data_IF_820727030273
#
_entry.id   IF_820727030273
#
_cell.length_a   1.000
_cell.length_b   1.000
_cell.length_c   1.000
_cell.angle_alpha   90.00
_cell.angle_beta   90.00
_cell.angle_gamma   90.00
#
_symmetry.space_group_name_H-M   'P 1'
#
loop_
_entity.id
_entity.type
_entity.pdbx_description
1 polymer ?
#
# COMPACT_ATOMS: atom_id res chain seq x y z
N UNK A 1 -36.27 -60.70 -18.81
CA UNK A 1 -36.55 -59.94 -20.17
C UNK A 1 -36.50 -58.49 -20.37
N UNK A 2 -35.30 -58.26 -20.66
CA UNK A 2 -34.24 -57.92 -22.27
C UNK A 2 -35.31 -57.22 -22.94
N UNK A 3 -34.26 -55.88 -23.66
CA UNK A 3 -34.67 -55.19 -24.64
C UNK A 3 -35.31 -54.38 -24.40
N UNK A 4 -35.28 -52.51 -24.76
CA UNK A 4 -34.56 -52.26 -26.41
C UNK A 4 -34.22 -50.61 -25.43
N UNK A 5 -32.74 -50.40 -26.03
CA UNK A 5 -32.20 -50.51 -27.14
C UNK A 5 -32.16 -48.99 -27.94
N UNK A 6 -31.37 -48.36 -27.81
CA UNK A 6 -30.82 -47.11 -28.55
C UNK A 6 -31.43 -46.20 -29.46
N UNK A 7 -30.92 -44.97 -28.99
CA UNK A 7 -30.63 -43.99 -29.79
C UNK A 7 -30.71 -42.49 -29.50
N UNK A 8 -29.72 -41.66 -29.19
CA UNK A 8 -29.09 -40.76 -29.98
C UNK A 8 -27.56 -40.54 -29.60
N UNK A 9 -27.03 -41.14 -30.05
CA UNK A 9 -25.05 -40.89 -30.30
C UNK A 9 -25.48 -40.54 -31.71
N UNK A 10 -24.98 -39.34 -32.21
CA UNK A 10 -23.63 -38.85 -33.35
C UNK A 10 -23.56 -37.24 -32.85
N UNK A 11 -22.51 -36.72 -32.28
CA UNK A 11 -21.66 -35.71 -33.18
C UNK A 11 -19.95 -35.64 -33.01
N UNK A 12 -18.91 -36.86 -33.27
CA UNK A 12 -17.74 -36.58 -32.98
C UNK A 12 -17.08 -36.15 -34.27
N UNK A 13 -16.27 -35.21 -33.76
CA UNK A 13 -15.80 -35.06 -35.56
C UNK A 13 -14.18 -34.67 -34.75
N UNK A 14 -13.74 -35.60 -35.17
CA UNK A 14 -11.88 -35.85 -35.10
C UNK A 14 -11.09 -34.57 -34.36
N UNK A 15 -10.39 -35.42 -33.64
CA UNK A 15 -8.75 -35.00 -33.40
C UNK A 15 -8.00 -36.13 -33.11
N UNK A 16 -6.82 -35.97 -33.89
CA UNK A 16 -5.30 -37.18 -34.37
C UNK A 16 -5.03 -37.35 -32.90
N UNK A 17 -4.48 -38.28 -32.42
CA UNK A 17 -3.45 -38.50 -31.91
C UNK A 17 -1.62 -37.75 -31.94
N UNK A 18 -1.18 -36.87 -31.40
CA UNK A 18 0.20 -36.85 -31.25
C UNK A 18 0.58 -37.27 -30.07
N UNK A 19 1.92 -38.09 -30.46
CA UNK A 19 2.42 -38.74 -29.98
C UNK A 19 3.28 -37.81 -28.58
N UNK A 20 3.17 -37.95 -27.56
CA UNK A 20 4.17 -37.37 -26.42
C UNK A 20 5.53 -38.16 -26.34
N UNK A 21 6.55 -37.76 -26.86
CA UNK A 21 8.09 -37.79 -26.93
C UNK A 21 8.38 -37.46 -25.75
N UNK A 22 8.42 -38.17 -24.85
CA UNK A 22 9.62 -37.45 -23.68
C UNK A 22 10.85 -36.64 -24.01
N UNK A 23 10.86 -35.92 -23.47
CA UNK A 23 11.89 -34.67 -23.75
C UNK A 23 12.29 -35.21 -22.33
N UNK A 24 14.33 -35.33 -23.07
CA UNK A 24 15.20 -35.97 -21.86
C UNK A 24 15.59 -33.87 -21.75
N UNK A 25 16.06 -33.89 -20.34
CA UNK A 25 16.47 -32.52 -20.01
C UNK A 25 17.70 -32.44 -20.57
N UNK A 26 18.05 -31.13 -21.22
CA UNK A 26 18.95 -30.57 -21.77
C UNK A 26 19.56 -29.69 -20.87
N UNK A 27 21.02 -29.63 -21.02
CA UNK A 27 21.30 -28.74 -19.51
C UNK A 27 21.21 -26.71 -20.13
N UNK A 28 21.74 -26.58 -19.21
CA UNK A 28 21.72 -24.66 -18.35
C UNK A 28 22.05 -24.05 -19.80
N UNK A 29 20.90 -23.25 -20.04
CA UNK A 29 21.08 -22.36 -21.09
C UNK A 29 21.82 -21.32 -20.57
N UNK A 30 22.93 -20.98 -20.01
CA UNK A 30 24.12 -20.05 -20.17
C UNK A 30 25.05 -19.85 -21.15
N UNK A 31 24.17 -19.29 -22.35
CA UNK A 31 24.74 -19.51 -23.79
C UNK A 31 24.83 -18.15 -23.75
N UNK A 32 25.96 -17.46 -23.75
CA UNK A 32 26.32 -15.90 -24.14
C UNK A 32 25.18 -15.85 -25.75
N UNK A 33 24.63 -14.82 -25.73
CA UNK A 33 23.40 -14.44 -27.02
C UNK A 33 24.02 -13.45 -27.92
N UNK A 34 25.89 -13.57 -27.62
CA UNK A 34 26.51 -13.02 -28.79
C UNK A 34 27.49 -14.69 -29.62
N UNK A 35 27.85 -14.63 -30.54
CA UNK A 35 28.29 -15.11 -31.20
C UNK A 35 29.82 -15.00 -31.08
N UNK A 36 30.50 -16.22 -31.65
CA UNK A 36 32.00 -15.84 -31.48
C UNK A 36 32.54 -14.90 -32.30
N UNK A 37 32.05 -14.07 -32.83
CA UNK A 37 32.22 -12.96 -33.94
C UNK A 37 31.29 -11.51 -33.29
N UNK A 38 30.66 -11.37 -32.81
CA UNK A 38 29.92 -10.06 -32.62
C UNK A 38 31.06 -9.17 -31.96
N UNK A 39 31.15 -8.51 -32.50
CA UNK A 39 31.77 -7.15 -32.09
C UNK A 39 30.65 -6.04 -31.90
N UNK A 40 30.55 -5.36 -30.45
CA UNK A 40 30.50 -4.55 -30.72
C UNK A 40 30.03 -3.34 -31.11
N UNK A 41 29.32 -2.71 -32.01
CA UNK A 41 29.65 -1.62 -32.77
C UNK A 41 29.47 -0.74 -32.04
N UNK A 42 30.88 0.37 -32.31
CA UNK A 42 31.38 1.44 -31.80
C UNK A 42 30.09 2.77 -31.11
N UNK A 43 30.14 2.73 -29.72
CA UNK A 43 29.29 3.64 -29.55
C UNK A 43 29.10 4.94 -30.48
N UNK A 44 28.85 6.35 -30.67
CA UNK A 44 28.71 7.41 -30.84
C UNK A 44 29.82 8.54 -30.00
N UNK A 45 30.60 8.92 -30.79
CA UNK A 45 31.38 9.93 -29.79
C UNK A 45 30.59 10.92 -29.07
N UNK A 46 30.46 10.65 -28.14
CA UNK A 46 29.76 12.02 -27.39
C UNK A 46 30.51 12.92 -27.28
N UNK A 47 30.16 14.29 -27.36
CA UNK A 47 31.06 15.28 -27.00
C UNK A 47 31.20 15.31 -25.22
N UNK A 48 32.61 15.28 -24.72
CA UNK A 48 32.80 15.19 -23.60
C UNK A 48 32.58 16.84 -23.57
N UNK A 49 32.46 16.86 -22.27
CA UNK A 49 31.53 18.46 -21.76
C UNK A 49 33.53 18.79 -21.28
N UNK A 50 33.68 20.10 -22.23
CA UNK A 50 35.00 20.95 -22.12
C UNK A 50 34.96 20.76 -20.74
N UNK A 51 36.29 20.27 -19.80
CA UNK A 51 36.36 21.19 -18.53
C UNK A 51 37.22 22.48 -18.45
N UNK A 52 36.35 23.11 -18.12
CA UNK A 52 37.06 25.31 -18.30
C UNK A 52 36.17 25.94 -18.44
N UNK A 53 34.60 25.37 -18.27
CA UNK A 53 33.68 26.87 -18.23
C UNK A 53 33.83 27.24 -16.42
N UNK A 54 34.67 28.31 -16.23
CA UNK A 54 34.39 28.91 -15.18
C UNK A 54 33.43 29.06 -14.83
N UNK A 55 32.74 28.60 -13.32
CA UNK A 55 31.45 29.04 -12.58
C UNK A 55 31.43 30.40 -13.18
N UNK A 56 30.03 31.27 -13.75
CA UNK A 56 29.96 32.52 -13.62
C UNK A 56 30.57 33.15 -12.48
N UNK A 57 30.69 34.08 -12.03
CA UNK A 57 31.36 34.88 -10.74
C UNK A 57 29.61 34.80 -9.99
N UNK A 58 29.87 34.31 -8.93
CA UNK A 58 28.76 34.10 -8.09
C UNK A 58 28.12 35.78 -7.56
N UNK A 59 28.00 36.73 -8.36
CA UNK A 59 27.00 37.56 -8.45
C UNK A 59 25.78 37.12 -8.78
N UNK A 60 25.25 35.98 -8.25
CA UNK A 60 23.78 35.68 -7.79
C UNK A 60 23.54 36.73 -6.74
N UNK A 61 22.81 37.92 -6.87
CA UNK A 61 22.69 38.85 -5.68
C UNK A 61 22.20 38.16 -4.73
N UNK A 62 22.74 38.79 -3.73
CA UNK A 62 22.16 37.58 -2.09
C UNK A 62 20.72 37.97 -2.02
N UNK A 63 20.01 36.87 -2.29
CA UNK A 63 18.32 36.97 -2.18
C UNK A 63 18.73 37.57 -0.80
N UNK A 64 18.32 38.86 -0.26
CA UNK A 64 18.22 39.38 1.09
C UNK A 64 17.38 38.37 1.96
N UNK A 65 18.19 37.87 2.79
CA UNK A 65 18.23 37.15 3.78
C UNK A 65 16.74 37.20 4.53
N UNK A 66 15.62 37.00 4.42
CA UNK A 66 14.38 37.15 4.79
C UNK A 66 14.63 38.22 5.73
N UNK A 67 14.16 39.66 5.53
CA UNK A 67 14.60 40.81 6.47
C UNK A 67 13.13 40.08 7.14
N UNK A 68 13.36 40.01 8.26
CA UNK A 68 12.32 40.42 9.61
C UNK A 68 11.15 39.30 9.59
N UNK A 69 11.10 38.05 9.04
CA UNK A 69 9.64 37.38 8.94
C UNK A 69 9.46 37.76 10.35
N UNK A 70 7.62 38.05 10.18
CA UNK A 70 6.86 37.99 11.38
C UNK A 70 6.88 36.50 12.27
N UNK A 71 7.56 37.36 13.81
CA UNK A 71 7.78 36.45 14.77
C UNK A 71 6.54 35.59 15.24
N UNK A 72 6.53 34.11 15.87
CA UNK A 72 5.45 33.89 16.18
C UNK A 72 5.63 33.83 17.74
N UNK A 73 4.46 35.02 17.87
CA UNK A 73 4.27 34.86 19.42
C UNK A 73 3.42 33.94 20.24
N UNK A 74 2.71 33.86 19.75
CA UNK A 74 1.97 32.73 19.81
C UNK A 74 1.03 31.39 19.13
N UNK A 75 0.85 30.44 19.80
CA UNK A 75 1.06 29.13 19.21
C UNK A 75 -0.53 28.27 19.71
N UNK A 76 -1.44 28.44 18.63
CA UNK A 76 -3.02 28.33 19.08
C UNK A 76 -2.67 26.48 18.05
N UNK A 77 -3.18 25.64 18.99
CA UNK A 77 -3.43 23.97 18.26
C UNK A 77 -4.89 23.63 18.79
N UNK A 78 -5.28 23.54 18.17
CA UNK A 78 -6.79 22.25 18.25
C UNK A 78 -6.85 20.87 17.41
N UNK A 79 -7.34 20.17 18.27
CA UNK A 79 -8.00 18.56 17.31
C UNK A 79 -9.11 18.71 17.15
N UNK A 80 -9.48 19.11 15.88
CA UNK A 80 -10.87 19.35 15.15
C UNK A 80 -11.39 17.48 14.65
N UNK A 81 -12.58 17.15 14.99
CA UNK A 81 -13.04 15.92 14.33
C UNK A 81 -14.05 15.33 15.86
N UNK A 82 -14.00 14.23 15.47
CA UNK A 82 -15.22 13.72 16.44
C UNK A 82 -13.59 12.76 17.42
N UNK A 83 -14.24 12.43 18.56
CA UNK A 83 -13.79 11.77 19.30
C UNK A 83 -12.31 10.52 19.13
N UNK A 84 -11.19 11.03 18.87
CA UNK A 84 -10.34 10.40 19.00
C UNK A 84 -9.60 9.43 19.74
N UNK A 85 -8.88 8.26 19.53
CA UNK A 85 -8.06 7.41 20.56
C UNK A 85 -6.69 8.13 20.31
N UNK A 86 -5.64 8.07 21.01
CA UNK A 86 -4.65 8.75 20.92
C UNK A 86 -3.95 8.17 20.26
N UNK A 87 -2.73 8.80 19.18
CA UNK A 87 -2.22 8.40 18.19
C UNK A 87 -1.06 8.11 18.88
N UNK A 88 -0.83 6.61 19.56
CA UNK A 88 0.50 6.06 20.19
C UNK A 88 1.44 5.55 19.49
N UNK A 89 2.58 5.77 19.00
CA UNK A 89 3.33 5.05 18.42
C UNK A 89 3.83 3.77 18.56
N UNK A 90 4.18 2.70 17.53
CA UNK A 90 4.25 1.64 17.76
C UNK A 90 5.70 1.10 18.87
N UNK A 91 5.69 0.27 19.71
CA UNK A 91 7.07 0.14 20.80
C UNK A 91 8.25 0.11 19.68
N UNK A 92 8.20 -0.30 18.91
CA UNK A 92 10.10 -0.27 17.94
C UNK A 92 9.99 1.27 17.53
N UNK A 93 8.99 2.18 17.32
CA UNK A 93 9.19 3.12 16.38
C UNK A 93 9.91 3.90 17.52
N UNK A 94 10.98 4.59 16.05
CA UNK A 94 11.76 5.57 16.64
C UNK A 94 11.69 7.05 16.26
N UNK A 95 11.83 8.19 16.58
CA UNK A 95 11.80 9.38 16.18
C UNK A 95 12.66 9.31 14.87
N UNK A 96 12.15 10.47 13.84
CA UNK A 96 13.55 10.74 12.64
C UNK A 96 14.43 11.14 13.14
N UNK A 97 15.54 10.84 13.00
CA UNK A 97 16.99 11.38 13.25
C UNK A 97 17.31 12.34 12.60
N UNK A 98 17.43 12.39 11.10
CA UNK A 98 17.77 13.08 10.16
C UNK A 98 16.85 14.55 10.20
N UNK A 99 17.00 15.56 11.74
CA UNK A 99 16.47 16.66 11.42
C UNK A 99 17.52 17.90 11.21
N UNK A 100 18.39 17.93 11.13
CA UNK A 100 19.68 19.10 10.70
C UNK A 100 19.72 19.72 12.45
N UNK A 101 19.45 20.89 12.30
CA UNK A 101 19.29 21.53 13.64
C UNK A 101 18.65 21.58 14.35
N UNK A 102 17.42 21.12 13.52
CA UNK A 102 16.08 20.91 14.67
C UNK A 102 16.09 19.35 15.75
N UNK A 103 15.32 19.52 16.57
CA UNK A 103 15.19 17.96 17.67
C UNK A 103 14.12 18.00 17.77
N UNK A 104 13.58 16.40 17.50
CA UNK A 104 12.22 15.74 18.39
C UNK A 104 12.84 14.67 19.17
N UNK A 105 11.94 14.91 20.63
CA UNK A 105 12.26 14.30 21.69
C UNK A 105 10.28 13.80 21.91
N UNK A 106 10.28 11.84 22.17
CA UNK A 106 9.37 10.89 22.06
C UNK A 106 9.29 10.33 23.46
N UNK A 107 8.50 10.31 24.28
CA UNK A 107 8.92 9.00 25.22
C UNK A 107 7.76 8.28 24.80
N UNK A 108 8.29 6.63 24.91
CA UNK A 108 7.87 5.17 24.70
C UNK A 108 6.72 5.48 25.34
N UNK A 109 5.36 5.12 24.42
CA UNK A 109 3.69 5.80 24.93
C UNK A 109 3.16 6.37 24.77
N UNK A 110 4.19 7.69 24.70
CA UNK A 110 3.56 9.14 24.65
C UNK A 110 2.31 9.34 22.79
N UNK A 111 1.60 9.79 23.35
CA UNK A 111 1.03 10.06 22.20
C UNK A 111 1.23 11.27 21.46
N UNK A 112 1.02 11.20 19.83
CA UNK A 112 1.32 12.47 18.82
C UNK A 112 0.42 13.28 18.73
N UNK A 113 0.42 13.76 19.95
CA UNK A 113 -0.69 14.84 20.18
C UNK A 113 -0.47 16.52 20.93
N UNK A 114 -1.48 17.01 20.75
CA UNK A 114 -1.44 18.50 21.30
C UNK A 114 0.23 18.65 22.42
N UNK A 115 0.25 18.41 23.53
CA UNK A 115 1.29 17.98 24.51
C UNK A 115 1.85 17.81 23.89
N UNK A 116 2.35 16.52 23.09
CA UNK A 116 4.04 16.06 22.43
C UNK A 116 3.99 17.21 21.29
N UNK A 117 3.28 17.87 20.97
CA UNK A 117 3.82 19.02 19.48
C UNK A 117 4.08 20.29 20.36
N UNK A 118 3.13 20.70 21.51
CA UNK A 118 3.91 22.01 22.15
C UNK A 118 5.29 21.61 22.74
N UNK A 119 5.80 20.42 22.72
CA UNK A 119 6.80 20.78 23.99
C UNK A 119 7.88 20.48 22.36
N UNK A 120 7.80 19.96 20.86
CA UNK A 120 8.58 19.98 19.89
C UNK A 120 8.84 21.74 19.53
N UNK A 121 7.75 21.90 19.81
CA UNK A 121 7.97 23.71 19.15
C UNK A 121 8.69 24.58 20.23
N UNK A 122 8.57 24.33 21.40
CA UNK A 122 9.40 24.51 22.62
C UNK A 122 10.77 24.49 22.85
N UNK A 123 11.03 22.34 22.40
CA UNK A 123 12.87 22.07 22.26
C UNK A 123 13.02 23.00 21.11
N UNK A 124 12.24 23.51 20.19
CA UNK A 124 12.90 24.11 18.71
C UNK A 124 13.19 25.74 18.98
N UNK A 125 12.69 26.09 20.07
CA UNK A 125 12.72 27.63 20.20
C UNK A 125 11.68 28.47 19.11
N UNK A 126 11.14 27.82 18.65
CA UNK A 126 9.61 28.62 17.88
C UNK A 126 9.00 29.71 18.44
N UNK A 127 8.76 29.79 19.65
CA UNK A 127 8.26 31.12 20.53
C UNK A 127 9.14 31.98 20.35
N UNK A 128 9.07 32.88 19.63
CA UNK A 128 10.19 34.03 19.19
C UNK A 128 10.83 33.85 17.68
N UNK A 129 10.37 32.58 17.30
CA UNK A 129 11.18 32.83 15.85
C UNK A 129 10.32 33.07 14.59
N UNK A 130 10.80 33.15 13.78
CA UNK A 130 9.98 33.27 12.29
C UNK A 130 9.26 32.13 12.29
N UNK A 131 8.56 32.50 11.27
CA UNK A 131 7.57 31.26 10.35
C UNK A 131 8.45 30.13 9.90
N UNK A 132 9.77 30.30 8.76
CA UNK A 132 9.90 29.47 8.54
C UNK A 132 10.59 28.27 9.14
N UNK A 133 10.98 28.69 10.70
CA UNK A 133 11.47 27.73 11.60
C UNK A 133 10.57 27.30 11.82
N UNK A 134 9.13 27.47 12.35
CA UNK A 134 8.07 27.43 12.71
C UNK A 134 7.06 26.14 11.76
N UNK A 135 7.17 26.07 10.54
CA UNK A 135 6.68 25.35 9.56
C UNK A 135 7.53 24.33 8.94
N UNK A 136 9.37 24.49 9.75
CA UNK A 136 10.19 23.01 9.62
C UNK A 136 9.70 22.10 10.83
N UNK A 137 9.42 22.61 11.98
CA UNK A 137 9.28 21.89 13.15
C UNK A 137 7.67 20.86 12.49
N UNK A 138 6.87 21.52 12.01
CA UNK A 138 5.66 20.91 11.59
C UNK A 138 5.36 19.99 10.49
N UNK A 139 7.03 19.95 9.46
CA UNK A 139 7.41 19.51 8.57
C UNK A 139 7.80 17.89 9.22
N UNK A 140 9.08 18.27 10.45
CA UNK A 140 9.48 17.29 11.05
C UNK A 140 8.55 16.43 12.02
N UNK A 141 7.32 17.21 12.89
CA UNK A 141 6.52 16.17 13.18
C UNK A 141 5.44 15.66 12.16
N UNK A 142 4.97 15.55 11.08
CA UNK A 142 4.61 15.08 10.28
C UNK A 142 4.90 14.28 9.64
N UNK A 143 6.22 14.22 9.32
CA UNK A 143 7.24 13.19 9.16
C UNK A 143 7.84 11.63 10.80
N UNK A 144 7.39 12.44 11.88
CA UNK A 144 6.81 11.62 12.73
C UNK A 144 5.64 10.72 12.95
N UNK A 145 4.85 11.19 12.34
CA UNK A 145 3.40 10.78 11.97
C UNK A 145 3.68 9.41 10.66
N UNK A 146 4.39 10.02 10.12
CA UNK A 146 4.46 9.19 8.73
C UNK A 146 5.21 7.70 9.53
N UNK A 147 6.02 7.92 9.66
CA UNK A 147 7.11 6.92 10.00
C UNK A 147 6.86 5.89 11.28
N UNK A 148 5.51 6.82 11.96
CA UNK A 148 4.92 6.07 13.39
C UNK A 148 3.77 5.19 12.63
N UNK A 149 3.39 5.34 11.19
CA UNK A 149 2.36 4.47 10.48
C UNK A 149 1.01 5.03 10.32
N UNK A 150 0.83 6.51 11.32
CA UNK A 150 -0.09 7.19 10.76
C UNK A 150 -0.27 8.02 9.67
N UNK A 151 -0.51 7.64 8.09
CA UNK A 151 -0.34 7.86 6.95
C UNK A 151 -1.22 9.02 6.43
N UNK A 152 -2.43 8.87 7.08
CA UNK A 152 -3.60 10.43 7.10
C UNK A 152 -3.04 10.96 8.28
N UNK A 153 -2.52 11.21 9.32
CA UNK A 153 -2.95 11.90 10.18
C UNK A 153 -1.96 12.97 10.32
N UNK A 154 -1.64 13.94 11.13
CA UNK A 154 -0.54 15.00 11.02
C UNK A 154 -0.71 16.54 11.23
N UNK A 155 0.06 17.46 10.91
CA UNK A 155 -0.25 18.47 11.65
C UNK A 155 -0.56 19.76 10.60
N UNK A 156 -1.67 20.28 10.43
CA UNK A 156 -2.19 21.05 8.94
C UNK A 156 -1.74 22.45 9.67
N UNK A 157 -1.15 23.61 9.39
CA UNK A 157 -1.26 25.30 9.39
C UNK A 157 -2.50 25.34 8.93
N UNK A 158 -3.33 26.33 9.46
CA UNK A 158 -4.44 26.92 9.37
C UNK A 158 -4.33 28.62 9.64
N UNK A 159 -5.02 29.17 8.02
CA UNK A 159 -5.02 30.96 8.28
C UNK A 159 -5.62 31.35 9.56
N UNK A 160 -4.31 32.12 9.92
CA UNK A 160 -4.69 33.23 11.03
C UNK A 160 -5.23 34.06 10.72
N UNK A 161 -5.88 34.89 11.23
CA UNK A 161 -6.33 36.04 10.99
C UNK A 161 -5.55 37.41 11.96
N UNK A 162 -4.76 37.17 13.11
CA UNK A 162 -3.90 37.73 13.91
C UNK A 162 -2.47 37.91 13.64
N UNK A 163 -1.58 38.52 13.08
CA UNK A 163 -0.45 38.76 13.24
C UNK A 163 0.51 37.95 14.54
N UNK A 164 1.49 37.44 14.43
CA UNK A 164 2.23 36.49 14.95
C UNK A 164 1.52 35.63 15.44
N UNK A 165 0.40 35.00 15.77
CA UNK A 165 -0.27 33.96 16.15
C UNK A 165 -0.40 32.72 15.03
N UNK A 166 0.38 31.75 15.41
CA UNK A 166 0.38 30.49 14.21
C UNK A 166 -0.74 28.71 14.62
N UNK A 167 -1.84 29.28 13.97
CA UNK A 167 -3.01 28.22 14.09
C UNK A 167 -2.45 27.12 13.36
N UNK A 168 -2.44 25.97 14.31
CA UNK A 168 -2.56 24.69 14.28
C UNK A 168 -3.28 23.76 14.37
N UNK A 169 -3.77 22.59 13.37
CA UNK A 169 -4.33 21.87 13.55
C UNK A 169 -4.03 19.98 13.38
N UNK A 170 -4.14 19.59 14.57
CA UNK A 170 -3.76 18.20 14.49
C UNK A 170 -5.16 17.34 14.13
N UNK A 171 -4.51 16.58 12.72
CA UNK A 171 -5.96 15.80 12.13
C UNK A 171 -4.97 14.32 12.52
N UNK A 172 -6.11 13.94 13.17
CA UNK A 172 -6.36 12.60 12.84
C UNK A 172 -7.36 11.81 12.03
N UNK A 173 -6.44 11.47 10.95
CA UNK A 173 -7.11 10.91 10.12
C UNK A 173 -7.68 9.09 9.83
N UNK A 174 -8.47 9.09 9.27
CA UNK A 174 -9.65 8.23 9.33
C UNK A 174 -10.24 7.19 7.91
N UNK A 175 -10.74 6.80 7.76
CA UNK A 175 -11.37 6.23 6.41
C UNK A 175 -12.71 7.24 6.40
N UNK A 176 -13.19 7.69 5.25
CA UNK A 176 -14.32 8.20 5.03
C UNK A 176 -14.54 8.05 3.94
N UNK A 177 -15.79 8.41 3.39
CA UNK A 177 -16.71 8.12 2.49
C UNK A 177 -16.16 9.36 1.00
N UNK A 178 -15.89 8.34 0.10
CA UNK A 178 -14.70 8.89 -1.43
C UNK A 178 -15.75 10.00 -2.02
N UNK A 179 -16.98 9.71 -2.15
CA UNK A 179 -18.09 10.89 -2.78
C UNK A 179 -19.02 9.84 -2.51
N UNK A 180 -20.54 10.33 -3.08
CA UNK A 180 -22.12 9.62 -2.14
C UNK A 180 -22.19 9.07 -1.30
N UNK A 181 -22.88 7.71 -1.33
CA UNK A 181 -23.58 6.61 -0.27
C UNK A 181 -22.78 5.93 -0.30
N UNK A 182 -21.42 5.56 -1.10
CA UNK A 182 -20.34 4.89 -0.75
C UNK A 182 -19.96 4.42 0.52
N UNK A 183 -19.23 3.33 0.87
CA UNK A 183 -18.70 2.66 1.88
C UNK A 183 -17.60 3.57 2.61
N UNK A 184 -16.73 3.95 3.52
CA UNK A 184 -14.93 4.16 3.79
C UNK A 184 -14.56 3.11 3.11
N UNK A 185 -14.41 1.76 3.39
CA UNK A 185 -14.37 0.48 2.66
C UNK A 185 -15.41 0.12 1.79
N UNK A 186 -14.42 -0.47 0.85
CA UNK A 186 -15.34 -1.15 -0.66
C UNK A 186 -15.00 -2.28 -0.75
N UNK A 187 -15.53 -3.48 -1.10
CA UNK A 187 -15.01 -4.97 -1.26
C UNK A 187 -15.55 -4.85 -3.00
N UNK A 188 -14.60 -5.07 -3.50
CA UNK A 188 -15.10 -5.90 -4.89
C UNK A 188 -14.48 -7.13 -5.12
N UNK A 189 -14.53 -7.93 -6.16
CA UNK A 189 -15.08 -8.85 -6.10
C UNK A 189 -13.91 -9.47 -7.31
N UNK A 190 -12.76 -9.67 -7.91
CA UNK A 190 -11.99 -10.62 -8.56
C UNK A 190 -12.74 -11.02 -9.48
N UNK A 191 -13.20 -11.16 -10.91
CA UNK A 191 -13.74 -12.09 -11.53
C UNK A 191 -15.34 -11.98 -11.34
N UNK A 192 -15.19 -10.83 -10.77
CA UNK A 192 -17.11 -10.24 -10.93
C UNK A 192 -18.09 -11.48 -9.82
N UNK A 193 -17.83 -12.38 -9.54
CA UNK A 193 -18.61 -13.17 -8.40
C UNK A 193 -17.61 -13.29 -7.18
N UNK A 194 -18.42 -13.28 -5.84
CA UNK A 194 -18.12 -13.73 -4.44
C UNK A 194 -17.80 -15.63 -4.24
N UNK A 195 -18.46 -16.06 -4.65
CA UNK A 195 -18.33 -17.77 -4.67
C UNK A 195 -18.69 -18.31 -3.23
N UNK A 196 -20.06 -17.26 -3.13
CA UNK A 196 -20.77 -17.23 -2.01
C UNK A 196 -19.84 -16.99 -0.55
N UNK A 197 -19.02 -16.18 -0.61
CA UNK A 197 -17.93 -15.19 0.46
C UNK A 197 -18.86 -13.90 0.73
N UNK A 198 -19.04 -13.54 1.64
CA UNK A 198 -19.76 -12.34 2.14
C UNK A 198 -19.00 -11.32 2.04
N UNK A 199 -19.41 -9.93 1.50
CA UNK A 199 -18.61 -8.61 2.07
C UNK A 199 -18.10 -8.66 3.62
N UNK A 200 -19.40 -8.61 4.39
CA UNK A 200 -19.24 -8.73 5.74
C UNK A 200 -18.56 -9.48 6.70
N UNK A 201 -18.53 -10.93 6.29
CA UNK A 201 -16.97 -11.39 6.36
C UNK A 201 -15.56 -11.14 6.15
N UNK A 202 -15.73 -10.36 5.25
CA UNK A 202 -13.87 -9.65 4.45
C UNK A 202 -13.72 -8.44 5.59
N UNK A 203 -15.18 -7.37 5.72
CA UNK A 203 -15.15 -6.27 6.33
C UNK A 203 -15.17 -6.51 7.81
N UNK A 204 -15.27 -7.80 8.51
CA UNK A 204 -15.29 -7.58 10.01
C UNK A 204 -13.48 -8.44 10.24
N UNK A 205 -12.92 -8.59 9.28
CA UNK A 205 -11.93 -9.36 9.48
C UNK A 205 -10.91 -7.85 9.26
N UNK A 206 -11.48 -6.52 9.08
CA UNK A 206 -10.28 -5.50 8.99
C UNK A 206 -10.81 -4.40 9.99
N UNK A 207 -11.15 -4.84 11.22
CA UNK A 207 -11.07 -3.71 12.63
C UNK A 207 -10.47 -2.61 12.31
N UNK A 208 -9.04 -2.73 11.81
CA UNK A 208 -8.03 -1.40 11.81
C UNK A 208 -8.82 -0.28 11.15
N UNK A 209 -9.27 -0.73 10.06
CA UNK A 209 -10.47 0.12 9.11
C UNK A 209 -11.31 1.26 9.62
N UNK A 210 -12.01 0.44 10.85
CA UNK A 210 -12.76 1.67 11.36
C UNK A 210 -11.90 2.37 12.53
N UNK A 211 -11.22 2.57 12.59
CA UNK A 211 -9.93 3.02 14.09
C UNK A 211 -9.64 4.72 13.09
N UNK A 212 -9.56 5.24 14.50
CA UNK A 212 -9.33 6.86 14.28
C UNK A 212 -8.44 7.27 15.33
N UNK A 213 -7.21 7.34 15.62
CA UNK A 213 -6.24 7.28 13.66
C UNK A 213 -6.42 6.56 12.88
N UNK A 214 -5.82 6.61 11.56
CA UNK A 214 -5.96 5.26 11.24
C UNK A 214 -4.37 4.76 11.27
N UNK A 215 -3.87 3.69 11.73
CA UNK A 215 -2.63 3.14 11.82
C UNK A 215 -2.23 2.17 10.52
N UNK A 216 -1.67 2.34 9.29
CA UNK A 216 -0.45 1.61 8.26
C UNK A 216 -0.54 0.15 9.43
N UNK A 217 0.38 -0.19 10.62
CA UNK A 217 0.62 -0.90 11.01
C UNK A 217 -0.11 -2.24 11.17
N UNK A 218 -1.29 -1.57 12.14
CA UNK A 218 -2.39 -2.20 12.31
C UNK A 218 -3.36 -2.62 10.82
N UNK A 219 -3.42 -1.93 10.16
CA UNK A 219 -3.88 -2.10 8.75
C UNK A 219 -3.48 -3.29 7.94
N UNK A 220 -1.91 -3.80 7.90
CA UNK A 220 -1.27 -4.57 7.34
C UNK A 220 -1.03 -5.60 8.21
N UNK A 221 -1.27 -5.75 9.36
CA UNK A 221 -1.94 -6.98 10.40
C UNK A 221 -2.60 -7.33 9.52
N UNK A 222 -4.18 -6.66 9.71
CA UNK A 222 -5.34 -7.20 9.34
C UNK A 222 -5.66 -7.74 7.99
N UNK A 223 -4.50 -7.13 6.78
CA UNK A 223 -4.26 -7.53 5.55
C UNK A 223 -3.84 -8.94 5.38
N UNK A 224 -3.18 -8.92 6.12
CA UNK A 224 -2.23 -10.41 6.31
C UNK A 224 -3.15 -11.17 6.85
N UNK A 225 -3.71 -11.14 8.37
CA UNK A 225 -4.40 -12.34 8.15
C UNK A 225 -5.78 -12.56 7.40
N UNK A 226 -5.80 -11.61 6.94
CA UNK A 226 -7.01 -11.53 5.69
C UNK A 226 -6.48 -12.71 4.66
N UNK A 227 -5.35 -11.97 4.09
CA UNK A 227 -4.54 -12.73 2.64
C UNK A 227 -4.19 -14.38 3.62
N UNK A 228 -3.70 -14.76 4.68
CA UNK A 228 -4.21 -15.76 5.07
C UNK A 228 -5.37 -16.94 5.25
N UNK A 229 -6.40 -16.25 5.28
CA UNK A 229 -7.80 -16.62 5.53
C UNK A 229 -8.05 -17.90 4.06
N UNK A 230 -8.04 -19.03 4.58
CA UNK A 230 -8.70 -20.38 3.49
C UNK A 230 -9.84 -19.93 2.50
N UNK A 231 -10.63 -19.22 3.27
CA UNK A 231 -12.22 -18.56 1.96
C UNK A 231 -11.18 -17.68 0.92
N UNK A 232 -10.31 -17.32 0.73
CA UNK A 232 -9.47 -16.43 0.54
C UNK A 232 -8.35 -16.90 -0.60
N UNK A 233 -8.41 -16.63 -2.18
CA UNK A 233 -7.43 -17.15 -2.88
C UNK A 233 -6.01 -15.95 -2.94
N UNK A 234 -6.58 -14.80 -2.93
CA UNK A 234 -5.77 -13.30 -3.38
C UNK A 234 -6.57 -12.33 -2.75
N UNK A 235 -6.04 -11.32 -2.59
CA UNK A 235 -6.34 -9.83 -1.78
C UNK A 235 -5.86 -9.20 -2.12
N UNK A 236 -6.16 -7.78 -2.63
CA UNK A 236 -5.04 -6.99 -2.39
C UNK A 236 -6.04 -5.45 -2.46
N UNK A 237 -5.51 -4.62 -1.62
CA UNK A 237 -6.09 -3.20 -0.83
C UNK A 237 -5.44 -1.91 -1.81
N UNK A 238 -5.92 -1.13 -1.96
CA UNK A 238 -5.77 0.06 -2.62
C UNK A 238 -6.50 1.13 -1.60
N UNK A 239 -5.40 2.27 -1.22
CA UNK A 239 -5.87 3.20 -0.33
C UNK A 239 -5.86 4.25 -1.02
N UNK A 240 -6.74 5.12 -0.88
CA UNK A 240 -7.18 6.19 -1.64
C UNK A 240 -7.28 7.26 -0.76
N UNK A 241 -6.70 8.41 -1.58
CA UNK A 241 -7.22 10.16 -0.42
C UNK A 241 -8.61 10.42 -0.57
N UNK A 242 -8.94 11.27 0.59
CA UNK A 242 -10.29 11.43 0.43
C UNK A 242 -10.59 12.86 -0.09
N UNK A 243 -11.36 13.76 0.22
CA UNK A 243 -11.81 14.63 0.02
C UNK A 243 -11.34 15.99 1.19
N UNK A 244 -11.19 15.58 2.14
CA UNK A 244 -10.60 16.93 3.26
C UNK A 244 -9.09 15.59 3.63
N UNK A 245 -8.29 16.97 3.97
CA UNK A 245 -7.11 15.71 5.00
C UNK A 245 -7.60 15.11 6.05
N UNK A 246 -6.74 14.08 6.23
CA UNK A 246 -7.49 13.23 7.17
C UNK A 246 -8.70 12.09 6.86
N UNK A 247 -9.01 12.76 5.33
CA UNK A 247 -10.05 11.49 4.80
C UNK A 247 -9.01 10.54 3.91
N UNK A 248 -9.31 9.19 4.05
CA UNK A 248 -9.30 7.94 3.14
C UNK A 248 -10.20 7.20 2.48
N UNK A 249 -10.25 6.53 1.54
CA UNK A 249 -11.04 5.40 1.33
C UNK A 249 -10.09 4.17 1.00
N UNK A 250 -10.61 2.88 1.61
CA UNK A 250 -9.79 1.68 1.59
C UNK A 250 -10.80 0.79 0.20
N UNK A 251 -10.03 0.46 -0.54
CA UNK A 251 -10.97 -0.82 -1.95
C UNK A 251 -10.59 -1.96 -1.65
N UNK A 252 -10.97 -2.82 -1.33
CA UNK A 252 -10.42 -4.70 -1.32
C UNK A 252 -10.76 -5.11 -2.64
N UNK A 253 -9.72 -5.67 -3.30
CA UNK A 253 -10.39 -6.52 -4.40
C UNK A 253 -9.66 -7.94 -3.89
N UNK A 254 -10.98 -8.88 -3.54
CA UNK A 254 -11.18 -10.06 -2.96
C UNK A 254 -11.18 -10.91 -4.27
N UNK A 255 -10.04 -12.44 -4.10
CA UNK A 255 -10.10 -13.34 -5.20
C UNK A 255 -10.22 -14.43 -3.99
N UNK A 256 -12.01 -15.00 -4.23
CA UNK A 256 -12.44 -16.06 -3.02
C UNK A 256 -11.55 -17.44 -3.87
N UNK A 257 -11.31 -17.90 -2.85
CA UNK A 257 -11.71 -19.27 -2.97
C UNK A 257 -12.69 -20.34 -3.91
N UNK A 258 -12.26 -21.33 -4.25
CA UNK A 258 -13.72 -22.37 -4.97
C UNK A 258 -13.77 -22.99 -3.73
N UNK A 259 -15.30 -23.03 -3.65
CA UNK A 259 -16.23 -24.23 -2.54
C UNK A 259 -16.21 -25.15 -2.63
N UNK A 260 -16.16 -25.52 -4.32
CA UNK A 260 -16.36 -27.01 -4.23
C UNK A 260 -15.50 -27.41 -5.89
N UNK A 261 -14.03 -28.35 -5.62
CA UNK A 261 -14.08 -28.80 -7.00
C UNK A 261 -14.14 -30.39 -6.97
N UNK A 262 -14.41 -30.61 -8.27
CA UNK A 262 -14.92 -31.89 -8.76
C UNK A 262 -14.63 -32.06 -10.01
N UNK A 263 -13.99 -33.04 -10.15
CA UNK A 263 -13.14 -33.86 -10.99
C UNK A 263 -13.45 -35.79 -11.66
N UNK A 264 -13.70 -35.54 -12.59
CA UNK A 264 -13.37 -37.10 -13.56
C UNK A 264 -12.81 -37.24 -13.88
N UNK A 265 -12.05 -38.38 -13.62
CA UNK A 265 -11.09 -38.85 -14.34
C UNK A 265 -11.31 -40.41 -15.03
N UNK A 266 -10.70 -40.39 -16.22
CA UNK A 266 -10.78 -41.50 -17.06
C UNK A 266 -9.34 -42.36 -17.33
N UNK A 267 -9.07 -43.33 -17.32
CA UNK A 267 -7.84 -44.39 -18.11
C UNK A 267 -7.70 -45.08 -18.60
N UNK A 268 -7.25 -45.45 -19.58
CA UNK A 268 -6.92 -46.62 -20.07
C UNK A 268 -5.73 -47.22 -20.01
N UNK A 269 -4.53 -47.12 -19.02
CA UNK A 269 -3.49 -47.25 -18.93
C UNK A 269 -2.93 -49.00 -18.39
N UNK A 270 -4.02 -49.63 -18.57
CA UNK A 270 -3.30 -50.97 -18.23
C UNK A 270 -3.97 -52.32 -19.49
N UNK A 271 -3.30 -53.29 -19.04
CA UNK A 271 -3.91 -54.51 -20.26
C UNK A 271 -5.19 -54.91 -20.37
N UNK A 272 -5.61 -54.84 -21.66
CA UNK A 272 -7.03 -54.96 -21.68
C UNK A 272 -7.53 -56.35 -20.94
N UNK A 273 -6.71 -57.47 -20.90
CA UNK A 273 -6.97 -58.52 -20.08
C UNK A 273 -7.09 -58.25 -18.70
N UNK A 274 -6.52 -57.38 -18.02
CA UNK A 274 -7.09 -57.10 -16.46
C UNK A 274 -8.11 -55.64 -15.92
N UNK A 275 -8.63 -55.44 -17.13
CA UNK A 275 -9.67 -54.36 -17.08
C UNK A 275 -8.90 -53.15 -17.67
N UNK A 276 -8.56 -52.62 -18.77
CA UNK A 276 -7.95 -51.67 -19.37
C UNK A 276 -8.59 -50.12 -18.54
N UNK A 277 -10.02 -50.11 -18.52
CA UNK A 277 -10.54 -49.18 -18.67
C UNK A 277 -11.05 -48.60 -16.82
N UNK A 278 -10.12 -47.82 -16.27
CA UNK A 278 -11.04 -47.10 -15.41
C UNK A 278 -11.68 -45.99 -15.02
N UNK A 279 -13.06 -45.25 -14.45
CA UNK A 279 -13.43 -44.17 -14.29
C UNK A 279 -13.62 -43.75 -13.04
N UNK A 280 -13.22 -42.86 -12.24
CA UNK A 280 -12.94 -42.23 -11.22
C UNK A 280 -13.47 -41.07 -10.95
N UNK A 281 -14.53 -40.56 -10.15
CA UNK A 281 -15.33 -39.02 -9.43
C UNK A 281 -14.50 -38.48 -8.15
N UNK A 282 -14.15 -37.62 -7.92
CA UNK A 282 -13.78 -37.19 -6.68
C UNK A 282 -13.91 -35.46 -6.58
N UNK A 283 -13.44 -35.26 -5.56
CA UNK A 283 -13.98 -34.12 -5.51
C UNK A 283 -13.11 -33.35 -4.08
N UNK A 284 -12.85 -31.66 -3.72
CA UNK A 284 -12.76 -31.36 -2.47
C UNK A 284 -14.13 -30.58 -2.30
N UNK A 285 -14.20 -30.19 -0.91
CA UNK A 285 -15.63 -29.61 -0.48
C UNK A 285 -14.48 -28.73 0.82
#
# INVERSE_FOLDING_TARGET
MRRDAAALAALLAAAAPAAVCAQPASPELSQSRTGPQSTPPPTPSFAQPTPGLTPPPADRPAIPAPTGGTLVTELRIAVPGPPNRPAVPPPAWRPPADAGDLRLDHRPGEALGEAWLRRQFALNGVPGAGVPRALAVVQLANRAFLGAGFINSGVVVRPSAAPGVLDLAIVYGGLASPAGDLPPLSVEWIGGRSKGLDAAYVEDRMPSARRRPLSAVELERDFRLLAEDPAIRTVNADLRPGSRPGEASLDLAIYPQDRFDLYVYYANNRSPSVGGERVSAGGLV
#
